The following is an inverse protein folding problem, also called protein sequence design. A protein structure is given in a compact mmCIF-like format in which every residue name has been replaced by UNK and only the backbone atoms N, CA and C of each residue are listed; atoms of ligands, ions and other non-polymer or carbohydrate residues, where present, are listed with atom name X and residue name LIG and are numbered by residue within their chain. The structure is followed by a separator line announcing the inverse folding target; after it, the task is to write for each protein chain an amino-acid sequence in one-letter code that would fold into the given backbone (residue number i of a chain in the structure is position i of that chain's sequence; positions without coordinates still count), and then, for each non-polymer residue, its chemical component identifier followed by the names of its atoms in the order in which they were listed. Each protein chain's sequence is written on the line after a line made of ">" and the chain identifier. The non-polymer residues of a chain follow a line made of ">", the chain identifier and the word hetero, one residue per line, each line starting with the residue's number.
data_IF_226654406928
#
_entry.id   IF_226654406928
#
_cell.length_a   1.000
_cell.length_b   1.000
_cell.length_c   1.000
_cell.angle_alpha   90.00
_cell.angle_beta   90.00
_cell.angle_gamma   90.00
#
_symmetry.space_group_name_H-M   'P 1'
#
loop_
_entity.id
_entity.type
_entity.pdbx_description
1 polymer ?
#
# COMPACT_ATOMS: atom_id res chain seq x y z
N UNK A 1 -25.81 2.26 36.64
CA UNK A 1 -25.25 2.31 37.92
C UNK A 1 -24.38 0.34 37.43
N UNK A 2 -23.20 0.58 38.24
CA UNK A 2 -22.49 -0.26 37.53
C UNK A 2 -23.09 -1.92 38.14
N UNK A 3 -22.31 -3.11 36.70
CA UNK A 3 -22.35 -4.18 36.46
C UNK A 3 -20.78 -4.66 36.72
N UNK A 4 -20.61 -5.10 37.74
CA UNK A 4 -18.66 -5.09 37.93
C UNK A 4 -18.54 -6.80 37.09
N UNK A 5 -17.29 -6.82 35.85
CA UNK A 5 -17.19 -7.77 34.86
C UNK A 5 -15.98 -8.65 36.19
N UNK A 6 -16.32 -10.11 36.52
CA UNK A 6 -15.34 -10.52 37.28
C UNK A 6 -13.79 -11.31 35.91
N UNK A 7 -12.90 -11.04 37.08
CA UNK A 7 -11.90 -11.52 36.51
C UNK A 7 -11.62 -12.74 36.94
N UNK A 8 -11.25 -13.86 36.30
CA UNK A 8 -10.97 -15.05 36.83
C UNK A 8 -9.24 -15.69 37.12
N UNK A 9 -9.19 -15.54 38.43
CA UNK A 9 -7.56 -15.80 38.25
C UNK A 9 -7.66 -16.81 38.72
N UNK A 10 -6.96 -17.79 38.18
CA UNK A 10 -6.50 -19.30 38.28
C UNK A 10 -5.00 -19.75 39.53
N UNK A 11 -5.66 -19.52 40.71
CA UNK A 11 -4.94 -19.89 41.63
C UNK A 11 -4.54 -21.31 41.60
N UNK A 12 -3.04 -21.63 41.85
CA UNK A 12 -2.37 -23.09 42.00
C UNK A 12 -1.74 -22.99 43.38
N UNK A 13 -1.73 -23.87 43.99
CA UNK A 13 -1.71 -23.85 45.73
C UNK A 13 0.14 -23.88 46.13
N UNK A 14 0.37 -22.78 46.81
CA UNK A 14 2.05 -22.74 47.63
C UNK A 14 1.91 -24.30 48.00
N UNK A 15 3.29 -24.34 47.95
CA UNK A 15 4.11 -24.72 49.31
C UNK A 15 5.29 -24.42 49.03
N UNK A 16 5.69 -23.85 50.41
CA UNK A 16 7.44 -23.77 51.19
C UNK A 16 8.20 -24.42 51.11
N UNK A 17 9.48 -23.78 50.52
CA UNK A 17 10.71 -24.08 51.37
C UNK A 17 12.20 -22.91 50.31
N UNK A 18 12.48 -22.52 50.76
CA UNK A 18 14.13 -22.18 51.36
C UNK A 18 14.37 -21.43 50.00
N UNK A 19 14.88 -20.16 49.90
CA UNK A 19 16.23 -19.92 49.32
C UNK A 19 17.45 -19.95 48.37
N UNK A 20 17.37 -18.67 47.65
CA UNK A 20 19.13 -18.20 46.92
C UNK A 20 18.07 -17.07 45.68
N UNK A 21 19.25 -16.45 45.90
CA UNK A 21 19.50 -14.70 44.96
C UNK A 21 19.02 -15.30 43.74
N UNK A 22 18.37 -13.79 43.15
CA UNK A 22 18.12 -13.70 41.18
C UNK A 22 18.86 -13.90 40.88
N UNK A 23 19.24 -14.51 39.57
CA UNK A 23 20.05 -14.56 39.18
C UNK A 23 19.21 -14.10 37.21
N UNK A 24 20.10 -13.09 36.90
CA UNK A 24 19.84 -12.29 35.87
C UNK A 24 18.87 -13.18 34.61
N UNK A 25 17.82 -13.31 34.15
CA UNK A 25 16.73 -13.76 32.59
C UNK A 25 17.65 -12.95 31.55
N UNK A 26 18.64 -13.45 30.82
CA UNK A 26 18.88 -13.34 29.58
C UNK A 26 18.52 -13.57 28.88
N UNK A 27 17.53 -12.86 28.09
CA UNK A 27 16.47 -13.45 26.92
C UNK A 27 17.31 -13.59 25.58
N UNK A 28 17.47 -14.24 25.42
CA UNK A 28 18.20 -14.64 24.30
C UNK A 28 17.29 -14.54 22.85
N UNK A 29 17.54 -13.40 22.24
CA UNK A 29 17.16 -13.24 20.51
C UNK A 29 17.19 -14.44 20.02
N UNK A 30 17.36 -15.32 19.42
CA UNK A 30 17.03 -15.90 18.54
C UNK A 30 17.07 -15.52 16.76
N UNK A 31 17.92 -15.09 16.35
CA UNK A 31 17.88 -14.20 14.98
C UNK A 31 18.57 -15.91 14.11
N UNK A 32 16.99 -15.93 13.78
CA UNK A 32 16.97 -16.87 12.43
C UNK A 32 16.49 -16.65 11.41
N UNK A 33 17.71 -15.69 10.25
CA UNK A 33 17.68 -15.36 9.23
C UNK A 33 17.72 -16.61 8.06
N UNK A 34 16.01 -16.32 7.33
CA UNK A 34 16.46 -17.02 6.29
C UNK A 34 17.12 -15.53 5.12
N UNK A 35 17.81 -16.01 4.22
CA UNK A 35 18.58 -15.49 3.26
C UNK A 35 18.23 -15.40 2.50
N UNK A 36 17.38 -14.03 1.84
CA UNK A 36 17.28 -14.16 0.39
C UNK A 36 17.47 -12.71 -0.16
N UNK A 37 18.65 -13.10 -0.89
CA UNK A 37 19.46 -11.67 -1.46
C UNK A 37 19.03 -11.52 -2.69
N UNK A 38 17.55 -10.99 -3.19
CA UNK A 38 17.84 -9.87 -3.82
C UNK A 38 18.78 -8.88 -4.25
N UNK A 39 19.52 -9.30 -5.10
CA UNK A 39 20.61 -8.74 -5.81
C UNK A 39 19.76 -7.37 -6.45
N UNK A 40 19.53 -6.08 -6.11
CA UNK A 40 18.81 -5.13 -6.94
C UNK A 40 19.90 -3.94 -7.20
N UNK A 41 20.75 -4.00 -8.14
CA UNK A 41 21.41 -3.01 -8.22
C UNK A 41 20.45 -1.73 -9.01
N UNK A 42 20.27 -0.77 -7.96
CA UNK A 42 19.48 0.86 -8.55
C UNK A 42 20.76 1.51 -9.19
N UNK A 43 20.52 1.46 -10.55
CA UNK A 43 20.90 2.43 -11.73
C UNK A 43 19.91 3.23 -12.28
N UNK A 44 20.15 4.51 -11.71
CA UNK A 44 19.20 5.53 -12.53
C UNK A 44 19.47 5.20 -14.00
N UNK A 45 18.21 5.22 -14.90
CA UNK A 45 18.95 5.02 -16.58
C UNK A 45 19.42 6.64 -17.17
N UNK A 46 20.30 6.88 -17.95
CA UNK A 46 20.37 7.83 -18.42
C UNK A 46 19.24 7.90 -19.73
N UNK A 47 18.94 8.79 -20.28
CA UNK A 47 18.27 9.29 -21.11
C UNK A 47 18.28 9.00 -22.86
N UNK A 48 17.52 8.62 -23.45
CA UNK A 48 17.59 8.00 -24.65
C UNK A 48 18.43 8.73 -26.06
N UNK A 49 18.70 8.33 -26.78
CA UNK A 49 19.09 8.38 -28.00
C UNK A 49 19.12 7.51 -29.57
N UNK A 50 17.92 7.45 -29.88
CA UNK A 50 17.69 6.23 -31.04
C UNK A 50 19.18 6.80 -32.12
N UNK A 51 19.22 5.56 -32.68
CA UNK A 51 19.24 5.39 -34.56
C UNK A 51 19.59 3.93 -34.43
N UNK A 52 18.41 4.22 -36.15
CA UNK A 52 18.08 2.77 -36.61
C UNK A 52 18.81 2.17 -36.62
N UNK A 53 18.76 0.37 -37.47
CA UNK A 53 19.10 -0.12 -38.47
C UNK A 53 18.50 -0.75 -39.03
N UNK A 54 18.17 -1.79 -40.29
CA UNK A 54 17.82 -2.44 -40.91
C UNK A 54 17.65 -4.03 -40.84
N UNK A 55 15.94 -4.90 -41.06
CA UNK A 55 15.70 -5.58 -41.41
C UNK A 55 17.07 -7.44 -42.34
N UNK A 56 16.71 -8.23 -41.59
CA UNK A 56 15.93 -9.20 -42.34
C UNK A 56 15.71 -10.51 -41.64
N UNK A 57 14.67 -10.80 -42.62
CA UNK A 57 13.72 -12.45 -42.01
C UNK A 57 14.70 -13.76 -43.01
N UNK A 58 14.96 -14.64 -42.88
CA UNK A 58 13.73 -15.87 -42.98
C UNK A 58 13.58 -17.06 -41.91
N UNK A 59 12.61 -18.26 -42.31
CA UNK A 59 12.20 -18.52 -43.05
C UNK A 59 10.99 -20.04 -42.41
N UNK A 60 9.85 -20.10 -42.90
CA UNK A 60 9.12 -20.97 -43.16
C UNK A 60 9.07 -22.36 -42.23
N UNK A 61 8.32 -22.76 -41.67
CA UNK A 61 8.21 -24.56 -41.89
C UNK A 61 6.33 -24.86 -41.24
N UNK A 62 5.81 -25.85 -41.79
CA UNK A 62 4.55 -25.58 -41.22
C UNK A 62 4.20 -26.61 -40.67
N UNK A 63 3.63 -26.45 -40.06
CA UNK A 63 2.98 -27.40 -38.85
C UNK A 63 1.25 -27.74 -38.86
N UNK A 64 1.09 -28.84 -38.57
CA UNK A 64 -0.65 -29.72 -39.16
C UNK A 64 -1.68 -28.92 -38.53
N UNK A 65 -2.95 -28.84 -39.29
CA UNK A 65 -3.93 -28.22 -38.78
C UNK A 65 -4.27 -29.37 -37.42
N UNK A 66 -4.08 -28.39 -36.16
CA UNK A 66 -5.27 -29.09 -34.83
C UNK A 66 -6.46 -28.12 -34.78
N UNK A 67 -7.20 -29.01 -34.80
CA UNK A 67 -8.37 -28.45 -34.71
C UNK A 67 -8.86 -28.72 -33.19
N UNK A 68 -8.85 -26.65 -33.16
CA UNK A 68 -9.14 -26.55 -31.88
C UNK A 68 -10.71 -26.37 -31.92
N UNK A 69 -11.34 -27.24 -30.35
CA UNK A 69 -12.42 -27.10 -29.93
C UNK A 69 -12.67 -25.57 -29.99
N UNK A 70 -14.26 -25.42 -29.62
CA UNK A 70 -14.27 -23.60 -29.48
C UNK A 70 -14.03 -23.44 -27.85
N UNK A 71 -13.05 -22.67 -27.58
CA UNK A 71 -12.69 -21.98 -26.55
C UNK A 71 -14.25 -21.49 -25.83
N UNK A 72 -14.73 -21.51 -24.38
CA UNK A 72 -15.44 -21.36 -23.75
C UNK A 72 -15.71 -19.68 -24.21
N UNK A 73 -16.35 -19.12 -24.54
CA UNK A 73 -17.19 -18.07 -24.70
C UNK A 73 -16.65 -17.51 -23.02
N UNK A 74 -16.23 -16.79 -22.95
CA UNK A 74 -16.22 -16.21 -21.81
C UNK A 74 -17.56 -14.65 -22.13
N UNK A 75 -18.23 -15.02 -20.89
CA UNK A 75 -19.47 -14.33 -21.51
C UNK A 75 -19.60 -12.75 -21.38
N UNK A 76 -20.07 -12.27 -21.99
CA UNK A 76 -20.06 -10.74 -22.65
C UNK A 76 -21.16 -9.99 -21.17
N UNK A 77 -21.46 -10.66 -20.59
CA UNK A 77 -22.88 -10.01 -19.37
C UNK A 77 -21.62 -9.56 -18.77
N UNK A 78 -20.69 -10.25 -17.91
CA UNK A 78 -20.00 -9.99 -16.83
C UNK A 78 -19.11 -8.48 -16.65
N UNK A 79 -18.70 -7.98 -18.30
CA UNK A 79 -18.09 -7.04 -18.63
C UNK A 79 -19.07 -5.97 -18.70
N UNK A 80 -20.83 -5.93 -18.41
CA UNK A 80 -21.58 -5.19 -19.01
C UNK A 80 -22.33 -4.40 -17.54
N UNK A 81 -21.78 -5.13 -16.00
CA UNK A 81 -22.68 -4.53 -15.18
C UNK A 81 -21.42 -3.75 -14.61
N UNK A 82 -22.67 -1.99 -14.16
CA UNK A 82 -21.88 -1.19 -13.14
C UNK A 82 -21.48 -1.95 -11.67
N UNK A 83 -20.00 -1.39 -11.83
CA UNK A 83 -19.35 -1.36 -10.50
C UNK A 83 -20.43 -0.73 -9.41
N UNK A 84 -20.33 -1.27 -8.34
CA UNK A 84 -21.57 -0.82 -6.75
C UNK A 84 -20.53 -1.04 -5.76
N UNK A 85 -18.83 -0.80 -5.80
CA UNK A 85 -17.74 -0.76 -5.58
C UNK A 85 -16.82 -0.01 -5.68
N UNK A 86 -16.33 0.69 -5.32
CA UNK A 86 -15.12 1.60 -5.62
C UNK A 86 -13.54 1.39 -4.69
N UNK A 87 -12.84 0.92 -5.05
CA UNK A 87 -11.54 0.23 -3.64
C UNK A 87 -10.45 1.63 -4.73
N UNK A 88 -10.03 2.44 -4.17
CA UNK A 88 -8.52 3.85 -4.33
C UNK A 88 -7.71 3.15 -3.72
N UNK A 89 -6.91 3.57 -4.52
CA UNK A 89 -5.36 3.81 -3.69
C UNK A 89 -4.89 4.83 -2.85
N UNK A 90 -4.00 4.83 -2.22
CA UNK A 90 -4.17 6.00 -1.71
C UNK A 90 -2.87 7.05 -1.92
N UNK A 91 -1.77 7.08 -2.09
CA UNK A 91 -0.69 7.94 -2.95
C UNK A 91 -0.58 7.60 -4.06
N UNK A 92 -0.62 9.01 -4.45
CA UNK A 92 -0.96 9.26 -6.51
C UNK A 92 -2.19 9.22 -6.63
N UNK A 93 -3.27 8.83 -5.39
CA UNK A 93 -4.55 8.30 -6.17
C UNK A 93 -5.45 9.98 -5.35
N UNK A 94 -5.84 9.08 -4.49
CA UNK A 94 -6.28 9.96 -3.12
C UNK A 94 -5.77 11.40 -2.90
N UNK A 95 -4.40 11.16 -1.89
CA UNK A 95 -4.20 11.93 -1.93
C UNK A 95 -1.77 12.10 -2.69
N UNK A 96 -1.54 13.36 -2.74
CA UNK A 96 -0.23 13.59 -3.62
C UNK A 96 0.90 12.11 -3.61
N UNK A 97 1.42 11.52 -4.55
CA UNK A 97 2.35 10.96 -3.76
C UNK A 97 3.86 12.34 -3.85
N UNK A 98 4.39 11.39 -2.20
CA UNK A 98 5.59 12.52 -2.44
C UNK A 98 6.78 12.98 -3.62
N UNK A 99 7.04 13.95 -3.57
CA UNK A 99 8.11 14.80 -4.63
C UNK A 99 9.39 13.85 -4.41
N UNK A 100 10.35 14.24 -5.02
CA UNK A 100 11.92 13.66 -4.70
C UNK A 100 12.18 14.72 -3.89
N UNK A 101 11.81 16.13 -3.67
CA UNK A 101 12.00 17.39 -2.87
C UNK A 101 11.55 16.87 -1.23
N UNK A 102 10.21 16.63 -1.46
CA UNK A 102 9.47 16.41 -0.04
C UNK A 102 10.21 14.99 0.51
N UNK A 103 10.80 14.25 -0.18
CA UNK A 103 11.29 12.79 0.34
C UNK A 103 12.30 13.54 0.91
N UNK A 104 13.19 13.83 0.54
CA UNK A 104 14.34 14.87 0.62
C UNK A 104 14.68 15.57 1.77
N UNK A 105 13.51 16.46 1.68
CA UNK A 105 12.72 17.27 2.59
C UNK A 105 12.97 16.98 4.15
N UNK A 106 11.67 15.64 4.07
CA UNK A 106 11.67 15.04 5.49
C UNK A 106 12.97 14.13 5.87
N UNK A 107 13.47 13.30 5.07
CA UNK A 107 14.96 12.81 5.63
C UNK A 107 15.56 13.58 5.82
N UNK A 108 16.43 15.15 5.72
CA UNK A 108 16.89 16.18 6.25
C UNK A 108 16.00 16.15 7.80
N UNK A 109 14.80 15.69 8.24
CA UNK A 109 14.33 16.19 9.50
C UNK A 109 14.57 14.71 10.11
N UNK A 110 14.74 13.52 9.74
CA UNK A 110 15.07 12.48 9.75
C UNK A 110 16.49 12.25 10.55
N UNK A 111 17.58 12.86 9.48
CA UNK A 111 18.86 12.61 9.83
C UNK A 111 18.89 13.50 11.15
N UNK A 112 18.83 15.32 11.33
CA UNK A 112 18.71 15.70 12.10
C UNK A 112 18.41 15.25 13.91
N UNK A 113 17.05 14.27 13.90
CA UNK A 113 16.89 13.73 14.99
C UNK A 113 18.02 12.59 15.22
N UNK A 114 17.79 11.51 14.12
CA UNK A 114 19.19 10.20 14.30
C UNK A 114 20.81 10.82 14.38
N UNK A 115 20.98 12.19 14.17
CA UNK A 115 22.27 12.62 14.28
C UNK A 115 23.16 12.09 13.23
N UNK A 116 23.03 11.73 11.71
CA UNK A 116 23.23 11.36 10.93
C UNK A 116 23.44 12.22 9.58
N UNK A 117 23.68 11.29 8.44
CA UNK A 117 23.20 12.51 7.50
C UNK A 117 22.27 12.44 6.62
N UNK A 118 21.47 13.67 6.01
CA UNK A 118 20.27 13.34 4.85
C UNK A 118 20.54 12.26 4.12
N UNK A 119 21.92 11.72 3.61
CA UNK A 119 21.99 10.57 2.29
C UNK A 119 21.54 9.51 3.10
N UNK A 120 22.06 9.22 4.50
CA UNK A 120 22.18 7.98 5.37
C UNK A 120 20.96 7.84 5.72
N UNK A 121 19.73 9.16 6.19
CA UNK A 121 18.48 8.59 6.58
C UNK A 121 17.62 8.72 5.17
N UNK A 122 18.55 9.03 4.09
CA UNK A 122 17.30 8.68 2.93
C UNK A 122 17.60 7.24 2.27
N UNK A 123 18.55 6.62 2.24
CA UNK A 123 19.24 5.22 2.47
C UNK A 123 18.34 4.44 3.44
N UNK A 124 18.35 4.84 4.59
CA UNK A 124 17.61 3.82 5.76
C UNK A 124 16.23 3.99 5.35
N UNK A 125 16.07 4.72 4.62
CA UNK A 125 14.26 5.14 4.94
C UNK A 125 13.84 4.26 3.15
N UNK A 126 14.89 4.14 2.65
CA UNK A 126 14.41 3.38 1.34
C UNK A 126 14.43 2.12 1.39
N UNK A 127 15.44 1.28 2.19
CA UNK A 127 15.70 0.03 2.37
C UNK A 127 15.33 -0.40 3.63
N UNK A 128 14.54 0.25 4.15
CA UNK A 128 13.59 -0.54 5.51
C UNK A 128 12.30 -0.37 5.18
N UNK A 129 11.87 0.10 3.66
CA UNK A 129 10.45 0.40 3.21
C UNK A 129 9.78 -1.27 3.40
N UNK A 130 10.22 -2.12 2.75
CA UNK A 130 9.42 -3.75 3.21
C UNK A 130 8.95 -3.36 4.31
N UNK A 131 9.87 -3.76 5.15
CA UNK A 131 9.67 -3.79 6.75
C UNK A 131 8.46 -3.07 7.31
N UNK A 132 8.62 -1.94 6.76
CA UNK A 132 7.68 -1.22 7.42
C UNK A 132 6.25 -1.06 6.83
N UNK A 133 5.98 -1.85 5.61
CA UNK A 133 4.88 -2.09 5.24
C UNK A 133 4.64 -3.55 4.99
N UNK A 134 5.07 -4.54 5.09
CA UNK A 134 4.71 -5.86 5.24
C UNK A 134 3.80 -6.56 6.23
N UNK A 135 4.31 -5.80 7.40
CA UNK A 135 3.27 -5.90 8.64
C UNK A 135 4.31 -6.60 9.45
N UNK A 136 5.49 -6.67 9.33
CA UNK A 136 6.83 -7.11 10.83
C UNK A 136 6.45 -5.86 11.78
N UNK A 137 6.24 -4.73 11.50
CA UNK A 137 5.73 -3.57 12.44
C UNK A 137 3.88 -3.16 12.51
N UNK A 138 4.03 -3.49 13.66
CA UNK A 138 2.32 -3.23 14.67
C UNK A 138 1.95 -1.24 14.65
N UNK A 139 3.14 -0.62 14.80
CA UNK A 139 2.73 0.87 15.53
C UNK A 139 3.86 1.86 15.05
N UNK A 140 3.83 3.03 14.85
CA UNK A 140 4.41 4.14 14.82
C UNK A 140 5.74 4.25 15.78
N UNK A 141 5.55 3.82 16.71
CA UNK A 141 6.77 3.64 17.89
C UNK A 141 7.23 2.55 17.47
N UNK A 142 6.98 1.48 16.83
CA UNK A 142 7.99 0.03 16.60
C UNK A 142 9.11 0.60 14.92
N UNK A 143 7.87 1.29 14.24
CA UNK A 143 8.90 2.08 13.09
C UNK A 143 9.86 2.86 13.68
N UNK A 144 9.63 3.79 14.52
CA UNK A 144 10.78 4.72 14.75
C UNK A 144 11.94 4.17 15.67
N UNK A 145 11.62 2.88 16.07
CA UNK A 145 12.58 2.34 17.17
C UNK A 145 13.64 1.23 16.16
N UNK A 146 12.96 0.49 14.92
CA UNK A 146 13.62 0.09 13.58
C UNK A 146 14.34 1.04 13.20
N UNK A 147 14.06 2.28 13.07
CA UNK A 147 14.65 3.54 12.28
C UNK A 147 16.07 3.79 13.46
N UNK A 148 15.91 3.81 13.99
CA UNK A 148 16.60 4.25 15.67
C UNK A 148 18.10 3.22 15.33
N UNK A 149 17.40 2.32 15.41
CA UNK A 149 18.49 0.83 15.18
C UNK A 149 19.13 0.78 13.99
N UNK A 150 18.67 0.84 13.03
CA UNK A 150 19.14 0.92 11.83
C UNK A 150 20.40 2.04 11.17
N UNK A 151 20.03 3.01 12.09
CA UNK A 151 20.86 4.66 12.03
C UNK A 151 22.39 4.41 13.03
N UNK A 152 22.14 3.39 13.92
CA UNK A 152 22.78 2.78 15.46
C UNK A 152 22.81 4.43 15.79
N UNK A 153 21.63 4.77 16.35
CA UNK A 153 21.34 5.86 16.72
C UNK A 153 21.14 5.79 18.12
N UNK A 154 20.82 6.41 18.96
CA UNK A 154 20.57 6.71 20.87
C UNK A 154 19.17 6.18 20.74
N UNK A 155 18.75 5.67 21.34
CA UNK A 155 17.26 5.14 22.24
C UNK A 155 16.56 6.24 22.34
N UNK A 156 17.18 7.13 22.97
CA UNK A 156 16.89 8.46 23.29
C UNK A 156 16.41 9.12 21.89
N UNK A 157 16.01 9.03 20.67
CA UNK A 157 15.73 9.16 19.83
C UNK A 157 14.68 8.67 19.07
N UNK A 158 13.77 7.82 20.37
CA UNK A 158 12.69 7.04 19.00
C UNK A 158 11.35 7.77 19.77
N UNK A 159 11.29 8.99 20.56
CA UNK A 159 10.08 9.34 21.05
C UNK A 159 10.01 10.82 20.23
N UNK A 160 11.13 11.32 19.96
CA UNK A 160 11.12 12.65 18.92
C UNK A 160 10.89 11.96 17.59
N UNK A 161 11.12 10.82 17.09
CA UNK A 161 10.75 9.93 16.03
C UNK A 161 9.83 10.13 15.66
N UNK A 162 8.74 9.33 16.42
CA UNK A 162 7.79 8.76 16.38
C UNK A 162 6.68 10.06 16.35
N UNK A 163 7.02 11.27 17.21
CA UNK A 163 6.04 12.52 16.65
C UNK A 163 6.85 12.99 15.86
N UNK A 164 7.54 12.81 15.08
CA UNK A 164 7.86 13.49 13.63
C UNK A 164 6.93 12.26 12.49
N UNK A 165 7.17 11.15 12.61
CA UNK A 165 6.43 10.51 11.98
C UNK A 165 4.63 10.92 11.75
N UNK A 166 4.49 10.73 12.93
CA UNK A 166 3.22 10.54 13.15
C UNK A 166 2.54 11.91 12.64
N UNK A 167 3.20 13.36 12.97
CA UNK A 167 2.98 14.62 11.99
C UNK A 167 3.01 14.46 10.52
N UNK A 168 4.36 13.64 10.28
CA UNK A 168 4.14 13.69 8.65
C UNK A 168 3.09 12.82 7.64
N UNK A 169 2.52 12.17 8.70
CA UNK A 169 1.73 11.22 8.20
C UNK A 169 0.32 11.69 7.77
N UNK A 170 0.05 12.95 9.63
CA UNK A 170 -1.20 13.82 9.21
C UNK A 170 -0.85 14.71 8.45
N UNK A 171 0.06 15.34 7.86
CA UNK A 171 0.60 16.20 6.34
C UNK A 171 0.11 15.54 5.36
N UNK A 172 0.88 14.12 4.96
CA UNK A 172 0.07 13.72 4.19
C UNK A 172 -1.17 13.02 3.87
N UNK A 173 -2.00 13.05 4.90
CA UNK A 173 -3.30 12.11 4.44
C UNK A 173 -4.05 13.79 3.97
N UNK A 174 -4.16 14.72 3.47
CA UNK A 174 -4.54 16.17 3.48
C UNK A 174 -5.44 15.60 1.89
N UNK A 175 -6.86 15.93 2.04
CA UNK A 175 -7.87 15.71 0.98
C UNK A 175 -7.93 17.30 0.17
N UNK A 176 -8.28 17.83 -1.07
CA UNK A 176 -8.68 18.79 -1.21
C UNK A 176 -10.08 18.71 -1.29
N UNK A 177 -11.06 19.85 -1.06
CA UNK A 177 -12.53 19.84 -1.51
C UNK A 177 -13.01 19.62 -2.70
N UNK A 178 -12.65 19.39 -4.03
CA UNK A 178 -12.97 18.84 -4.98
C UNK A 178 -13.04 16.92 -4.80
N UNK A 179 -12.12 16.73 -4.41
CA UNK A 179 -12.14 15.27 -4.49
C UNK A 179 -13.01 14.90 -2.64
N UNK A 180 -12.98 15.95 -1.70
CA UNK A 180 -13.77 14.75 -1.12
C UNK A 180 -15.82 14.99 -1.84
N UNK A 181 -15.79 15.93 -2.95
CA UNK A 181 -17.03 16.41 -3.37
C UNK A 181 -16.98 15.01 -4.22
N UNK A 182 -16.47 14.93 -4.69
CA UNK A 182 -16.65 13.52 -5.60
C UNK A 182 -16.90 12.48 -4.67
N UNK A 183 -16.05 12.03 -3.67
CA UNK A 183 -16.04 10.93 -2.78
C UNK A 183 -17.68 10.70 -2.30
N UNK A 184 -18.34 12.24 -2.23
CA UNK A 184 -19.43 11.91 -1.80
C UNK A 184 -20.92 12.24 -2.88
N UNK A 185 -20.30 12.40 -4.06
CA UNK A 185 -21.15 11.94 -5.40
C UNK A 185 -21.18 10.61 -5.16
N UNK A 186 -19.78 10.01 -5.28
CA UNK A 186 -20.14 8.37 -5.78
C UNK A 186 -20.98 7.65 -4.53
N UNK A 187 -20.83 7.99 -3.34
CA UNK A 187 -21.54 7.99 -2.18
C UNK A 187 -22.97 7.51 -2.19
N UNK A 188 -23.49 8.44 -2.70
CA UNK A 188 -25.16 9.26 -3.04
C UNK A 188 -25.45 8.77 -4.45
N UNK A 189 -24.21 8.26 -5.07
CA UNK A 189 -24.84 7.25 -5.93
C UNK A 189 -24.73 5.92 -5.81
N UNK A 190 -24.53 5.81 -4.45
CA UNK A 190 -24.98 3.75 -3.91
C UNK A 190 -23.31 3.11 -3.99
N UNK A 191 -22.31 3.68 -4.10
CA UNK A 191 -20.94 2.99 -4.55
C UNK A 191 -20.79 2.93 -2.94
N UNK A 192 -20.35 1.37 -2.50
CA UNK A 192 -19.35 1.31 -1.29
C UNK A 192 -17.75 1.59 -1.88
N UNK A 193 -17.51 2.71 -0.71
CA UNK A 193 -16.00 2.80 -0.61
C UNK A 193 -14.93 2.15 -0.29
N UNK A 194 -13.82 2.21 -0.46
CA UNK A 194 -12.62 1.52 0.02
C UNK A 194 -11.27 1.38 0.27
N UNK A 195 -10.30 2.13 0.82
CA UNK A 195 -8.87 2.11 0.79
C UNK A 195 -8.32 1.19 0.34
N UNK A 196 -7.49 0.66 -0.29
CA UNK A 196 -6.62 0.05 -0.23
C UNK A 196 -5.19 0.57 -0.68
N UNK A 197 -4.39 0.14 0.18
CA UNK A 197 -2.88 0.96 0.32
C UNK A 197 -1.13 0.38 0.84
N UNK A 198 -0.25 0.27 0.20
CA UNK A 198 0.71 0.11 0.98
C UNK A 198 1.34 0.95 1.77
N UNK A 199 1.12 0.92 2.90
CA UNK A 199 0.89 1.87 3.91
C UNK A 199 1.61 1.27 5.41
N UNK A 200 2.88 2.36 5.67
CA UNK A 200 3.19 2.01 7.17
C UNK A 200 2.53 2.34 8.14
N UNK A 201 2.94 1.60 9.14
CA UNK A 201 1.80 2.05 11.05
C UNK A 201 1.64 3.35 11.15
N UNK A 202 2.34 4.20 10.58
CA UNK A 202 2.24 6.19 11.07
C UNK A 202 0.63 6.13 10.16
N UNK A 203 0.54 5.94 8.64
CA UNK A 203 0.06 6.66 8.07
C UNK A 203 -1.28 6.07 8.62
N UNK A 204 -1.61 4.39 8.92
CA UNK A 204 -2.66 3.38 9.00
C UNK A 204 -3.46 3.76 10.88
N UNK A 205 -2.19 4.46 11.58
CA UNK A 205 -2.67 5.44 12.73
C UNK A 205 -2.75 6.83 12.24
N UNK A 206 -2.85 7.15 11.80
CA UNK A 206 -3.22 8.85 11.19
C UNK A 206 -4.43 8.43 10.16
N UNK A 207 -4.84 7.90 9.60
CA UNK A 207 -6.01 7.42 9.06
C UNK A 207 -7.30 7.80 10.00
N UNK A 208 -7.67 8.05 11.01
CA UNK A 208 -9.27 8.08 11.81
C UNK A 208 -9.09 9.46 12.14
N UNK A 209 -7.98 10.35 12.04
CA UNK A 209 -8.10 11.71 12.15
C UNK A 209 -8.25 12.31 10.89
N UNK A 210 -8.02 11.77 9.67
CA UNK A 210 -8.08 12.51 8.54
C UNK A 210 -9.34 12.74 7.86
N UNK A 211 -9.58 13.74 7.09
CA UNK A 211 -10.86 13.99 6.53
C UNK A 211 -11.56 13.05 5.17
N UNK A 212 -10.39 11.89 5.21
CA UNK A 212 -11.08 11.25 3.76
C UNK A 212 -11.58 9.66 4.92
N UNK A 213 -11.53 9.66 6.12
CA UNK A 213 -11.86 8.50 7.14
C UNK A 213 -13.67 8.46 6.71
N UNK A 214 -14.24 9.28 6.49
CA UNK A 214 -15.50 9.27 6.88
C UNK A 214 -15.98 8.86 5.97
N UNK A 215 -15.35 9.29 4.76
CA UNK A 215 -16.15 8.71 3.45
C UNK A 215 -15.78 7.08 2.88
N UNK A 216 -15.34 6.41 3.52
CA UNK A 216 -15.21 4.99 3.21
C UNK A 216 -15.55 3.80 4.21
N UNK A 217 -15.86 2.58 3.39
CA UNK A 217 -16.65 2.05 4.35
C UNK A 217 -15.86 1.03 4.66
N UNK A 218 -14.78 0.98 4.38
CA UNK A 218 -13.58 0.06 4.34
C UNK A 218 -12.32 0.71 3.70
N UNK A 219 -11.60 -0.23 5.07
CA UNK A 219 -9.87 0.45 4.55
C UNK A 219 -9.04 -0.73 4.90
N UNK A 220 -7.74 -1.11 4.06
CA UNK A 220 -6.55 -2.20 4.05
C UNK A 220 -5.56 -1.09 3.68
N UNK A 221 -4.58 -1.53 4.76
CA UNK A 221 -3.04 -0.72 4.84
C UNK A 221 -2.36 -2.40 4.76
N UNK A 222 -1.59 -2.21 3.75
CA UNK A 222 -0.65 -3.36 4.10
C UNK A 222 0.04 -3.62 5.27
N UNK A 223 0.44 -3.10 6.26
CA UNK A 223 0.84 -2.82 7.40
C UNK A 223 0.45 -4.25 8.39
N UNK A 224 -0.46 -3.76 8.18
CA UNK A 224 -1.98 -4.50 8.72
C UNK A 224 -1.95 -5.82 8.30
N UNK A 225 -2.17 -5.51 7.22
CA UNK A 225 -2.08 -7.08 6.66
C UNK A 225 -1.64 -7.96 6.04
N UNK A 226 -0.13 -7.56 6.50
CA UNK A 226 0.61 -8.59 6.15
C UNK A 226 1.40 -8.71 4.94
N UNK A 227 0.99 -8.28 4.18
CA UNK A 227 1.26 -8.41 2.95
C UNK A 227 1.46 -6.99 2.05
N UNK A 228 2.28 -6.98 1.13
CA UNK A 228 2.19 -5.63 0.12
C UNK A 228 1.25 -5.67 -1.21
N UNK A 229 0.95 -4.88 -2.11
CA UNK A 229 0.62 -4.91 -3.37
C UNK A 229 1.65 -5.71 -3.82
N UNK A 230 1.62 -6.68 -5.24
CA UNK A 230 0.64 -6.97 -5.64
C UNK A 230 -0.03 -8.20 -4.83
N UNK A 231 0.17 -8.43 -4.17
CA UNK A 231 -0.43 -9.76 -3.54
C UNK A 231 -1.95 -9.59 -3.00
N UNK A 232 -2.24 -10.87 -3.98
CA UNK A 232 -3.66 -11.40 -3.76
C UNK A 232 -4.85 -11.20 -2.28
N UNK A 233 -3.93 -11.29 -1.56
CA UNK A 233 -4.32 -11.18 0.14
C UNK A 233 -5.20 -9.83 0.67
N UNK A 234 -3.90 -8.52 0.07
CA UNK A 234 -5.24 -7.59 0.27
C UNK A 234 -6.24 -7.14 -0.98
N UNK A 235 -6.54 -7.57 -2.19
CA UNK A 235 -7.22 -7.51 -2.72
C UNK A 235 -8.44 -8.27 -2.80
N UNK A 236 -8.33 -9.69 -1.71
CA UNK A 236 -9.50 -10.28 -1.41
C UNK A 236 -9.98 -10.14 0.38
N UNK A 237 -9.04 -9.60 0.70
CA UNK A 237 -9.02 -8.99 2.26
C UNK A 237 -10.65 -7.40 1.90
N UNK A 238 -9.85 -6.60 1.19
CA UNK A 238 -10.75 -5.41 1.18
C UNK A 238 -11.84 -5.82 0.48
N UNK A 239 -12.52 -6.88 -0.65
CA UNK A 239 -13.48 -7.66 -0.99
C UNK A 239 -14.09 -8.06 -0.22
N UNK A 240 -13.94 -8.69 0.74
CA UNK A 240 -14.56 -9.24 2.13
C UNK A 240 -14.43 -8.22 2.82
N UNK A 241 -14.16 -7.28 3.55
CA UNK A 241 -14.82 -5.90 4.25
C UNK A 241 -15.34 -5.09 3.02
N UNK A 242 -15.52 -5.50 2.33
CA UNK A 242 -16.98 -3.79 1.91
C UNK A 242 -18.15 -5.63 1.42
N UNK A 243 -17.60 -6.75 1.88
CA UNK A 243 -18.90 -7.61 1.27
C UNK A 243 -19.25 -7.69 0.18
N UNK A 244 -18.48 -7.85 -0.92
CA UNK A 244 -18.84 -7.56 -2.45
C UNK A 244 -18.04 -8.51 -3.16
N UNK A 245 -18.23 -9.22 -4.10
CA UNK A 245 -17.90 -9.96 -5.57
C UNK A 245 -17.00 -9.25 -5.94
N UNK A 246 -15.98 -9.69 -6.26
CA UNK A 246 -15.02 -9.29 -7.55
C UNK A 246 -15.17 -8.24 -8.58
N UNK A 247 -16.46 -8.79 -9.15
CA UNK A 247 -17.00 -8.70 -10.34
C UNK A 247 -17.36 -7.41 -10.31
N UNK A 248 -18.29 -6.51 -9.00
CA UNK A 248 -18.75 -5.53 -8.49
C UNK A 248 -17.95 -4.26 -8.30
N UNK A 249 -16.46 -5.02 -7.62
CA UNK A 249 -15.60 -3.78 -7.73
C UNK A 249 -14.91 -3.56 -8.73
N UNK A 250 -14.85 -2.01 -8.93
CA UNK A 250 -13.50 -1.40 -9.64
C UNK A 250 -12.37 -0.71 -8.77
N UNK A 251 -10.89 -1.18 -8.88
CA UNK A 251 -10.03 -1.17 -8.41
C UNK A 251 -9.35 0.55 -9.11
N UNK A 252 -8.96 1.50 -8.64
CA UNK A 252 -8.29 2.80 -8.84
C UNK A 252 -7.16 3.12 -8.44
N UNK A 253 -6.10 3.46 -9.41
CA UNK A 253 -4.83 3.66 -9.06
C UNK A 253 -4.40 4.44 -9.89
N UNK A 254 -2.99 4.78 -9.27
CA UNK A 254 -1.94 5.47 -10.54
C UNK A 254 -0.98 4.67 -11.14
N UNK A 255 -1.08 3.18 -11.04
CA UNK A 255 -0.41 2.05 -11.53
C UNK A 255 0.99 1.78 -10.82
N UNK A 256 1.31 2.05 -9.27
CA UNK A 256 2.46 2.03 -8.43
C UNK A 256 1.82 0.38 -8.03
N UNK A 257 3.24 -0.27 -7.91
CA UNK A 257 3.54 -1.70 -7.19
C UNK A 257 2.63 -2.64 -7.67
N UNK A 258 2.34 -2.78 -9.47
CA UNK A 258 2.08 -3.89 -10.36
C UNK A 258 0.70 -3.86 -9.65
N UNK A 259 -0.61 -2.60 -9.17
CA UNK A 259 -2.00 -3.08 -8.41
C UNK A 259 -3.03 -3.18 -9.52
N UNK A 260 -2.74 -2.44 -10.57
CA UNK A 260 -3.79 -2.62 -11.08
C UNK A 260 -4.11 -4.13 -12.08
N UNK A 261 -2.47 -4.59 -11.90
CA UNK A 261 -2.37 -5.94 -12.50
C UNK A 261 -3.24 -6.92 -11.37
N UNK A 262 -2.69 -6.33 -9.95
CA UNK A 262 -3.06 -7.21 -9.07
C UNK A 262 -4.61 -7.37 -8.72
N UNK A 263 -5.23 -6.23 -8.97
CA UNK A 263 -6.90 -6.29 -9.04
C UNK A 263 -6.95 -7.12 -10.07
N UNK A 264 -6.77 -7.07 -11.36
CA UNK A 264 -7.26 -7.83 -12.68
C UNK A 264 -7.08 -9.68 -11.96
N UNK A 265 -5.71 -9.88 -11.78
CA UNK A 265 -5.38 -11.01 -11.29
C UNK A 265 -6.07 -11.13 -9.89
N UNK A 266 -6.80 -10.46 -8.91
CA UNK A 266 -8.01 -10.75 -8.23
C UNK A 266 -9.78 -10.75 -8.78
N UNK A 267 -9.75 -10.94 -10.12
CA UNK A 267 -10.66 -10.79 -10.97
C UNK A 267 -11.80 -9.16 -10.68
N UNK A 268 -11.21 -8.02 -9.90
CA UNK A 268 -11.69 -6.90 -10.41
C UNK A 268 -11.57 -6.93 -11.17
N UNK A 269 -12.05 -5.29 -11.79
CA UNK A 269 -11.98 -4.31 -13.04
C UNK A 269 -11.26 -3.70 -12.88
N UNK A 270 -10.28 -2.66 -13.43
CA UNK A 270 -9.55 -1.86 -12.92
C UNK A 270 -9.10 -0.50 -14.05
N UNK A 271 -8.93 0.81 -13.17
CA UNK A 271 -9.23 1.47 -14.08
C UNK A 271 -7.91 2.71 -13.59
N UNK A 272 -6.44 3.02 -14.40
CA UNK A 272 -5.78 4.00 -13.77
C UNK A 272 -6.03 5.30 -13.91
N UNK A 273 -5.54 5.94 -12.77
CA UNK A 273 -5.69 7.29 -12.69
C UNK A 273 -4.30 7.99 -12.65
N UNK A 274 -4.71 9.46 -13.07
CA UNK A 274 -3.15 9.84 -13.26
C UNK A 274 -2.73 10.40 -11.81
N UNK A 275 -1.26 10.12 -12.02
CA UNK A 275 -0.56 10.75 -10.69
C UNK A 275 -1.23 11.94 -10.13
N UNK A 276 -2.22 11.80 -8.80
CA UNK A 276 -1.88 12.94 -8.27
C UNK A 276 -0.58 13.86 -7.62
N UNK A 277 -0.22 14.91 -7.39
CA UNK A 277 0.52 15.39 -7.45
C UNK A 277 2.31 15.50 -8.69
N UNK A 278 1.30 14.91 -9.78
CA UNK A 278 2.00 15.28 -11.21
C UNK A 278 3.02 14.38 -11.69
N UNK A 279 3.86 14.49 -12.25
CA UNK A 279 5.17 13.65 -12.96
C UNK A 279 5.42 13.41 -11.98
N UNK A 280 6.07 14.23 -11.22
CA UNK A 280 7.33 14.37 -10.25
C UNK A 280 7.23 13.67 -8.97
N UNK A 281 5.59 13.01 -8.99
CA UNK A 281 5.14 12.29 -7.89
C UNK A 281 6.05 10.78 -8.36
N UNK A 282 6.26 10.14 -6.65
CA UNK A 282 7.07 9.37 -6.98
C UNK A 282 6.16 7.81 -7.10
N UNK A 283 6.29 6.54 -8.26
CA UNK A 283 5.90 5.35 -7.83
C UNK A 283 7.12 4.65 -8.42
N UNK A 284 6.54 3.62 -7.50
CA UNK A 284 7.57 2.56 -7.24
C UNK A 284 7.12 1.66 -8.16
N UNK A 285 7.82 0.90 -9.09
CA UNK A 285 7.76 -0.88 -10.00
C UNK A 285 6.37 -0.12 -10.78
N UNK A 286 6.42 0.84 -11.29
CA UNK A 286 5.44 1.42 -12.65
C UNK A 286 5.60 0.10 -13.60
N UNK A 287 4.49 -0.47 -14.18
CA UNK A 287 4.05 -0.90 -14.79
C UNK A 287 3.15 -0.26 -16.10
N UNK A 288 3.53 -0.82 -17.55
CA UNK A 288 2.77 -0.33 -18.64
C UNK A 288 1.26 -0.90 -18.67
N UNK A 289 0.26 0.08 -18.59
CA UNK A 289 -1.31 -0.01 -18.39
C UNK A 289 -2.11 0.37 -19.70
N UNK A 290 -2.72 -0.64 -20.60
CA UNK A 290 -3.17 -0.92 -21.44
C UNK A 290 -4.91 -0.93 -21.36
N UNK A 291 -5.27 -1.16 -20.20
CA UNK A 291 -6.54 -0.45 -19.78
C UNK A 291 -7.21 1.40 -19.79
N UNK A 292 -8.58 1.27 -19.60
CA UNK A 292 -8.90 2.22 -19.61
C UNK A 292 -8.43 3.15 -18.36
N UNK A 293 -8.09 4.74 -18.50
CA UNK A 293 -7.58 5.52 -17.46
C UNK A 293 -8.61 6.87 -17.87
N UNK A 294 -8.26 7.33 -16.40
CA UNK A 294 -9.24 8.38 -15.98
C UNK A 294 -8.21 9.85 -15.63
N UNK A 295 -8.19 10.80 -15.84
CA UNK A 295 -6.75 12.26 -15.64
C UNK A 295 -7.01 12.20 -13.68
N UNK A 296 -8.32 11.82 -13.35
CA UNK A 296 -8.54 12.48 -11.68
C UNK A 296 -9.37 11.38 -10.44
N UNK A 297 -9.82 11.50 -9.53
CA UNK A 297 -10.73 10.49 -8.93
C UNK A 297 -12.14 11.01 -9.47
N UNK A 298 -11.96 12.60 -9.89
CA UNK A 298 -13.07 13.14 -9.53
C UNK A 298 -14.29 12.80 -10.98
N UNK A 299 -13.45 12.34 -11.57
CA UNK A 299 -13.98 11.73 -12.95
C UNK A 299 -14.86 10.32 -12.73
N UNK A 300 -14.81 9.95 -11.46
CA UNK A 300 -15.23 8.35 -11.52
C UNK A 300 -16.75 8.75 -11.38
N UNK A 301 -17.41 10.14 -10.48
CA UNK A 301 -18.83 9.92 -10.58
C UNK A 301 -19.47 9.56 -12.31
N UNK A 302 -18.70 10.39 -13.62
CA UNK A 302 -19.16 10.61 -14.64
C UNK A 302 -19.28 9.18 -15.42
N UNK A 303 -17.89 8.24 -14.97
CA UNK A 303 -17.30 7.39 -15.58
C UNK A 303 -18.03 6.17 -14.99
N UNK A 304 -18.95 5.84 -13.63
CA UNK A 304 -19.78 5.21 -13.29
C UNK A 304 -21.17 5.75 -13.51
N UNK A 305 -21.43 6.75 -14.07
CA UNK A 305 -22.88 6.64 -14.51
C UNK A 305 -22.87 6.53 -16.16
N UNK A 306 -21.84 6.69 -16.93
CA UNK A 306 -21.98 6.26 -18.31
C UNK A 306 -21.34 4.57 -18.28
N UNK A 307 -21.39 3.45 -17.27
CA UNK A 307 -20.91 2.80 -16.96
C UNK A 307 -21.76 1.59 -18.11
N UNK A 308 -20.68 1.39 -19.32
CA UNK A 308 -21.76 -0.05 -19.95
C UNK A 308 -22.15 1.10 -21.38
N UNK A 309 -22.43 2.40 -21.52
CA UNK A 309 -22.79 2.79 -22.51
C UNK A 309 -21.14 2.89 -23.62
N UNK A 310 -21.63 2.36 -24.41
CA UNK A 310 -20.27 2.35 -25.91
C UNK A 310 -20.45 3.90 -26.51
#
# INVERSE_FOLDING_TARGET
>A
MAVKSSFLVCRTPEKASSGRSPASRRVRFCTRSPIYRWSLTMRYPPTCTSMSTSLSAPATHPVGDVLLAPSPQRSSAASALRPTAVILDLFGTLVAAPSVVERRAAAAQFAAILRVSPAVAESILSDSWQARHDGEMASTTEVAVHLVACCAATAACVDELEVLLARLAHVRLQADASLLQALEQLRRGGARLAVLSDASPDIAEAWSSSDLAPHFDAVVFSCRAGAVKPDRLLFHAVLRNLGVAPQQALYCGDGGGDELAGAERARMRAVRVERRGGPSGLAFGETAWSGRAIPNVEALPTLLDRWGQR
#
